data_IF_113927893042
#
_entry.id   IF_113927893042
#
_cell.length_a   1.000
_cell.length_b   1.000
_cell.length_c   1.000
_cell.angle_alpha   90.00
_cell.angle_beta   90.00
_cell.angle_gamma   90.00
#
_symmetry.space_group_name_H-M   'P 1'
#
loop_
_entity.id
_entity.type
_entity.pdbx_description
1 polymer ?
#
# COMPACT_ATOMS: atom_id res chain seq x y z
N UNK A 1 6.16 -6.97 -19.23
CA UNK A 1 6.44 -7.58 -17.96
C UNK A 1 4.82 -8.41 -17.46
N UNK A 2 4.27 -8.07 -17.18
CA UNK A 2 2.90 -8.01 -16.13
C UNK A 2 2.08 -8.94 -17.31
N UNK A 3 1.51 -8.49 -18.08
CA UNK A 3 0.85 -9.48 -18.89
C UNK A 3 1.63 -10.91 -19.67
N UNK A 4 3.29 -10.90 -19.73
CA UNK A 4 4.19 -11.98 -19.87
C UNK A 4 4.25 -13.08 -18.79
N UNK A 5 3.84 -12.27 -17.36
CA UNK A 5 4.16 -13.06 -16.25
C UNK A 5 2.16 -13.75 -16.75
N UNK A 6 1.50 -13.13 -16.87
CA UNK A 6 0.43 -13.95 -16.82
C UNK A 6 0.03 -15.10 -18.01
N UNK A 7 0.10 -14.66 -19.02
CA UNK A 7 0.58 -15.44 -20.06
C UNK A 7 1.30 -16.52 -19.95
N UNK A 8 2.35 -16.90 -19.03
CA UNK A 8 3.55 -17.76 -18.34
C UNK A 8 2.40 -18.74 -17.63
N UNK A 9 1.94 -17.78 -16.50
CA UNK A 9 1.11 -19.04 -15.70
C UNK A 9 0.32 -19.21 -16.19
N UNK A 10 -0.86 -19.05 -17.24
CA UNK A 10 -1.49 -20.04 -17.96
C UNK A 10 -1.36 -20.79 -18.84
N UNK A 11 0.13 -20.95 -18.71
CA UNK A 11 0.88 -22.26 -19.44
C UNK A 11 1.38 -23.15 -18.81
N UNK A 12 1.56 -22.44 -17.33
CA UNK A 12 2.20 -23.53 -16.44
C UNK A 12 1.21 -24.55 -15.65
N UNK A 13 1.98 -25.90 -16.04
CA UNK A 13 1.16 -27.03 -15.57
C UNK A 13 0.91 -27.46 -13.88
N UNK A 14 2.53 -27.09 -12.85
CA UNK A 14 2.96 -27.19 -12.08
C UNK A 14 1.78 -26.23 -10.84
N UNK A 15 1.46 -26.71 -9.54
CA UNK A 15 0.54 -26.31 -9.09
C UNK A 15 0.81 -24.73 -8.16
N UNK A 16 2.48 -25.16 -8.32
CA UNK A 16 3.26 -23.73 -7.53
C UNK A 16 3.77 -22.79 -8.72
N UNK A 17 3.13 -21.22 -9.05
CA UNK A 17 4.29 -20.45 -9.34
C UNK A 17 5.31 -20.23 -9.06
N UNK A 18 6.89 -20.25 -9.77
CA UNK A 18 8.24 -19.26 -9.90
C UNK A 18 8.13 -18.23 -10.26
N UNK A 19 8.31 -16.62 -10.38
CA UNK A 19 8.51 -16.14 -10.91
C UNK A 19 9.98 -15.44 -10.41
N UNK A 20 10.48 -15.27 -11.71
CA UNK A 20 12.05 -14.82 -11.75
C UNK A 20 12.39 -13.90 -12.11
N UNK A 21 13.10 -12.65 -12.25
CA UNK A 21 13.50 -11.64 -13.43
C UNK A 21 14.64 -12.61 -14.45
N UNK A 22 14.85 -12.16 -15.54
CA UNK A 22 15.77 -12.97 -16.59
C UNK A 22 17.52 -12.36 -15.98
N UNK A 23 17.86 -11.87 -15.38
CA UNK A 23 19.15 -11.59 -14.78
C UNK A 23 19.10 -12.24 -13.47
N UNK A 24 19.20 -12.83 -12.80
CA UNK A 24 19.05 -13.86 -11.48
C UNK A 24 20.42 -14.86 -11.55
N UNK A 25 20.34 -15.11 -10.43
CA UNK A 25 21.62 -15.92 -9.63
C UNK A 25 21.10 -17.00 -8.43
N UNK A 26 20.36 -18.02 -8.35
CA UNK A 26 19.60 -18.76 -7.56
C UNK A 26 20.92 -19.40 -6.68
N UNK A 27 21.14 -19.38 -5.08
CA UNK A 27 21.62 -19.74 -4.47
C UNK A 27 21.52 -21.53 -4.20
N UNK A 28 22.27 -22.07 -3.24
CA UNK A 28 22.01 -23.49 -3.18
C UNK A 28 20.88 -23.33 -2.00
N UNK A 29 20.07 -24.60 -2.16
CA UNK A 29 18.70 -24.92 -1.76
C UNK A 29 17.42 -23.78 -1.38
N UNK A 30 17.91 -22.53 -2.61
CA UNK A 30 16.87 -21.44 -2.62
C UNK A 30 15.44 -21.64 -2.45
N UNK A 31 14.93 -23.14 -3.38
CA UNK A 31 13.95 -23.15 -3.66
C UNK A 31 13.01 -23.89 -2.89
N UNK A 32 13.30 -24.59 -1.87
CA UNK A 32 12.95 -25.49 -0.79
C UNK A 32 12.12 -24.95 0.23
N UNK A 33 12.79 -24.14 0.59
CA UNK A 33 12.49 -23.26 1.98
C UNK A 33 11.13 -22.61 1.32
N UNK A 34 10.76 -22.10 0.03
CA UNK A 34 10.41 -21.56 -0.66
C UNK A 34 8.77 -22.04 -0.93
N UNK A 35 9.01 -23.33 -1.36
CA UNK A 35 7.69 -24.35 -1.72
C UNK A 35 7.23 -24.69 -0.74
N UNK A 36 7.80 -25.19 0.86
CA UNK A 36 7.41 -25.62 2.01
C UNK A 36 6.40 -24.13 3.03
N UNK A 37 7.15 -23.54 2.58
CA UNK A 37 5.82 -22.46 2.99
C UNK A 37 4.50 -21.71 2.56
N UNK A 38 4.69 -22.32 0.97
CA UNK A 38 3.38 -22.20 0.47
C UNK A 38 2.71 -23.30 0.65
N UNK A 39 3.33 -24.43 0.85
CA UNK A 39 2.36 -26.26 0.90
C UNK A 39 1.81 -25.93 2.51
N UNK A 40 2.74 -25.32 3.60
CA UNK A 40 2.12 -25.29 4.52
C UNK A 40 0.47 -24.80 4.69
N UNK A 41 0.57 -23.26 3.84
CA UNK A 41 -0.58 -22.22 3.56
C UNK A 41 -0.50 -21.65 2.30
N UNK A 42 -1.74 -22.08 1.35
CA UNK A 42 -1.61 -21.57 -0.01
C UNK A 42 -1.77 -19.94 -0.28
N UNK A 43 -2.02 -19.37 0.65
CA UNK A 43 -2.43 -17.93 0.64
C UNK A 43 -1.15 -17.48 1.01
N UNK A 44 -0.23 -18.05 1.08
CA UNK A 44 1.58 -17.53 1.30
C UNK A 44 1.93 -17.29 0.09
N UNK A 45 2.35 -15.68 -0.24
CA UNK A 45 3.38 -15.52 -1.29
C UNK A 45 4.95 -15.06 -0.79
N UNK A 46 5.78 -15.64 -1.07
CA UNK A 46 6.90 -15.82 -0.38
C UNK A 46 8.24 -15.56 -1.43
N UNK A 47 9.18 -14.56 -0.84
CA UNK A 47 10.48 -14.29 -1.44
C UNK A 47 11.29 -14.11 -1.20
N UNK A 48 12.32 -14.52 -1.60
CA UNK A 48 14.00 -14.47 -1.03
C UNK A 48 14.42 -13.31 -0.58
N UNK A 49 15.85 -13.43 0.29
CA UNK A 49 16.67 -12.48 0.24
C UNK A 49 17.26 -12.32 -0.83
N UNK A 50 17.25 -11.00 -1.70
CA UNK A 50 17.43 -10.68 -2.96
C UNK A 50 19.25 -10.46 -2.51
N UNK A 51 20.08 -10.85 -2.98
CA UNK A 51 21.57 -10.68 -2.88
C UNK A 51 21.73 -9.76 -3.93
N UNK A 52 23.05 -8.96 -3.93
CA UNK A 52 23.30 -8.19 -5.04
C UNK A 52 24.13 -8.77 -6.25
N UNK A 53 24.02 -8.53 -7.15
CA UNK A 53 25.27 -9.16 -8.37
C UNK A 53 25.53 -7.90 -8.97
N UNK A 54 26.59 -7.59 -8.81
CA UNK A 54 27.17 -5.57 -8.99
C UNK A 54 26.92 -5.56 -10.84
N UNK A 55 26.90 -4.87 -11.09
CA UNK A 55 26.31 -4.15 -12.54
C UNK A 55 27.93 -4.29 -12.66
N UNK A 56 28.87 -3.79 -12.67
CA UNK A 56 30.34 -3.54 -13.03
C UNK A 56 31.33 -5.00 -12.83
N UNK A 57 31.31 -5.69 -12.24
CA UNK A 57 31.96 -6.75 -12.37
C UNK A 57 31.20 -8.17 -12.14
N UNK A 58 30.20 -8.15 -11.57
CA UNK A 58 29.29 -9.50 -11.88
C UNK A 58 29.58 -10.05 -10.74
N UNK A 59 30.30 -9.59 -9.16
CA UNK A 59 30.15 -10.13 -7.96
C UNK A 59 29.07 -10.24 -7.46
N UNK A 60 28.80 -11.53 -6.42
CA UNK A 60 27.72 -11.89 -5.58
C UNK A 60 27.64 -11.15 -4.52
N UNK A 61 27.04 -10.35 -4.25
CA UNK A 61 27.38 -9.17 -2.73
C UNK A 61 26.01 -9.62 -2.14
N UNK A 62 26.14 -10.55 -0.57
CA UNK A 62 25.20 -10.92 -0.17
C UNK A 62 24.69 -9.39 0.61
N UNK A 63 23.25 -9.40 0.69
CA UNK A 63 22.70 -8.50 1.33
C UNK A 63 22.09 -9.11 2.71
N UNK A 64 21.62 -7.75 3.62
CA UNK A 64 21.05 -7.91 4.95
C UNK A 64 20.07 -8.61 4.98
N UNK A 65 19.62 -9.81 5.64
CA UNK A 65 18.73 -10.84 6.59
C UNK A 65 17.87 -9.77 7.04
N UNK A 66 18.13 -8.41 7.81
CA UNK A 66 17.32 -7.56 8.57
C UNK A 66 16.14 -6.75 7.87
N UNK A 67 16.90 -7.11 5.72
CA UNK A 67 15.89 -6.01 5.15
C UNK A 67 14.67 -6.38 4.79
N UNK A 68 13.00 -5.41 4.91
CA UNK A 68 12.24 -5.72 4.75
C UNK A 68 11.48 -4.90 3.39
N UNK A 69 10.68 -5.28 2.51
CA UNK A 69 10.03 -4.16 1.52
C UNK A 69 9.27 -3.26 2.32
N UNK A 70 9.10 -2.11 1.50
CA UNK A 70 8.72 -0.75 2.14
C UNK A 70 8.30 0.42 1.28
N UNK A 71 7.88 1.38 1.40
CA UNK A 71 7.18 2.28 0.53
C UNK A 71 7.25 3.97 1.50
N UNK A 72 7.18 4.65 0.25
CA UNK A 72 6.51 5.93 0.54
C UNK A 72 5.28 6.60 -0.35
N UNK A 73 4.83 7.52 0.31
CA UNK A 73 3.75 7.82 -0.33
C UNK A 73 3.67 8.22 -1.94
N UNK A 74 5.06 8.67 -2.26
CA UNK A 74 4.83 8.57 -3.98
C UNK A 74 4.42 6.99 -4.71
N UNK A 75 4.13 6.34 -3.67
CA UNK A 75 4.20 4.68 -4.43
C UNK A 75 5.87 4.39 -4.72
N UNK A 76 7.09 4.72 -4.23
CA UNK A 76 8.70 4.35 -4.51
C UNK A 76 8.48 3.29 -3.60
N UNK A 77 9.08 2.68 -4.04
CA UNK A 77 9.64 1.37 -3.47
C UNK A 77 11.29 1.03 -3.00
N UNK A 78 11.13 0.85 -1.44
CA UNK A 78 12.31 1.03 -0.64
C UNK A 78 12.80 -0.41 0.37
N UNK A 79 14.16 -0.25 0.89
CA UNK A 79 14.22 -1.20 1.44
C UNK A 79 14.58 -0.61 2.66
N UNK A 80 13.72 -1.30 3.90
CA UNK A 80 13.69 -0.79 5.42
C UNK A 80 14.02 -2.04 6.26
N UNK A 81 14.69 -1.43 6.81
CA UNK A 81 15.09 -2.51 8.15
C UNK A 81 14.10 -3.12 9.18
N UNK A 82 13.69 -4.26 9.65
CA UNK A 82 12.93 -4.47 10.40
C UNK A 82 13.02 -3.77 11.28
N UNK A 83 11.65 -3.83 12.05
CA UNK A 83 11.21 -2.57 13.39
C UNK A 83 12.28 -3.43 14.44
N UNK A 84 12.98 -2.57 14.99
CA UNK A 84 13.56 -3.35 16.42
C UNK A 84 12.94 -3.89 17.23
N UNK A 85 11.74 -3.59 17.83
CA UNK A 85 10.68 -4.39 18.46
C UNK A 85 10.72 -5.96 17.58
N UNK A 86 10.33 -5.88 16.17
CA UNK A 86 10.37 -7.06 15.68
C UNK A 86 11.32 -8.06 15.85
N UNK A 87 12.81 -6.57 15.80
CA UNK A 87 13.94 -7.63 15.13
C UNK A 87 14.29 -8.38 16.81
N UNK A 88 14.04 -7.94 17.71
CA UNK A 88 14.38 -7.70 19.04
C UNK A 88 13.17 -9.12 19.55
N UNK A 89 11.98 -9.49 19.16
CA UNK A 89 11.33 -10.75 19.50
C UNK A 89 11.39 -12.11 18.92
N UNK A 90 12.78 -11.77 17.19
CA UNK A 90 13.22 -12.48 16.72
C UNK A 90 14.28 -13.67 17.55
N UNK A 91 14.07 -14.67 18.04
CA UNK A 91 14.95 -15.44 17.97
C UNK A 91 16.20 -16.52 17.42
N UNK A 92 15.57 -16.64 16.12
CA UNK A 92 16.15 -17.16 15.18
C UNK A 92 16.19 -16.16 13.80
N UNK A 93 16.95 -15.99 13.49
CA UNK A 93 17.71 -15.32 12.21
C UNK A 93 16.56 -15.96 11.20
N UNK A 94 16.84 -17.05 10.93
CA UNK A 94 16.14 -18.11 9.88
C UNK A 94 14.77 -17.49 9.58
N UNK A 95 13.73 -17.44 10.51
CA UNK A 95 12.43 -17.33 10.34
C UNK A 95 12.36 -16.18 9.10
N UNK A 96 10.75 -16.48 8.85
CA UNK A 96 9.77 -15.61 8.10
C UNK A 96 9.95 -14.31 8.04
N UNK A 97 10.19 -13.32 7.35
CA UNK A 97 9.59 -12.08 7.68
C UNK A 97 9.11 -11.79 7.21
N UNK A 98 7.62 -10.83 7.86
CA UNK A 98 7.04 -10.38 7.08
C UNK A 98 7.15 -9.53 6.67
N UNK A 99 6.78 -9.05 5.20
CA UNK A 99 7.10 -7.72 4.00
C UNK A 99 5.78 -6.89 3.79
N UNK A 100 5.44 -5.44 4.22
CA UNK A 100 4.29 -4.81 3.30
C UNK A 100 4.44 -5.24 1.91
N UNK A 101 5.32 -5.11 1.61
CA UNK A 101 5.11 -4.74 -0.09
C UNK A 101 6.63 -5.84 -0.53
N UNK A 102 6.19 -6.50 -1.74
CA UNK A 102 7.57 -7.05 -2.03
C UNK A 102 8.44 -6.82 -3.02
N UNK A 103 9.40 -6.76 -3.72
CA UNK A 103 10.25 -6.27 -4.67
C UNK A 103 9.47 -6.62 -6.16
N UNK A 104 8.68 -7.59 -6.19
CA UNK A 104 7.55 -8.02 -7.05
C UNK A 104 8.69 -8.53 -8.33
N UNK A 105 10.13 -8.50 -8.61
CA UNK A 105 10.69 -9.72 -9.35
C UNK A 105 10.32 -11.01 -9.09
N UNK A 106 11.20 -11.36 -8.08
CA UNK A 106 11.01 -12.35 -7.44
C UNK A 106 10.44 -13.25 -6.65
N UNK A 107 9.26 -14.06 -6.78
CA UNK A 107 8.65 -14.78 -5.40
C UNK A 107 8.20 -16.12 -6.08
N UNK A 108 7.83 -16.60 -5.12
CA UNK A 108 6.96 -18.03 -5.23
C UNK A 108 5.42 -18.44 -4.79
N UNK A 109 4.38 -19.17 -5.50
CA UNK A 109 2.85 -18.31 -4.95
C UNK A 109 2.25 -19.70 -5.44
N UNK A 110 1.39 -20.15 -4.99
CA UNK A 110 0.35 -20.94 -5.09
C UNK A 110 -0.62 -20.82 -6.50
N UNK A 111 -0.37 -21.57 -7.35
CA UNK A 111 -1.30 -21.32 -8.63
C UNK A 111 -2.77 -20.71 -8.40
N UNK A 112 -3.62 -21.80 -7.51
CA UNK A 112 -4.70 -21.46 -7.67
C UNK A 112 -5.27 -20.33 -7.18
N UNK A 113 -4.10 -20.03 -6.01
CA UNK A 113 -4.51 -18.82 -5.42
C UNK A 113 -3.67 -17.68 -6.30
N UNK A 114 -2.86 -17.65 -7.05
CA UNK A 114 -2.57 -16.49 -8.10
C UNK A 114 -4.11 -16.63 -9.33
N UNK A 115 -4.82 -17.53 -9.34
CA UNK A 115 -5.65 -17.40 -9.63
C UNK A 115 -6.93 -16.66 -9.05
N UNK A 116 -7.04 -17.37 -8.14
CA UNK A 116 -8.22 -16.82 -7.00
C UNK A 116 -8.65 -15.47 -6.84
N UNK A 117 -7.13 -15.25 -6.16
CA UNK A 117 -6.79 -13.53 -6.51
C UNK A 117 -7.30 -12.88 -7.31
N UNK A 118 -6.94 -13.12 -9.12
CA UNK A 118 -7.23 -12.70 -10.25
C UNK A 118 -6.19 -11.94 -10.98
N UNK A 119 -5.36 -12.91 -10.90
CA UNK A 119 -3.86 -13.15 -11.32
C UNK A 119 -3.19 -11.30 -11.34
N UNK A 120 -2.73 -11.08 -12.18
CA UNK A 120 -2.21 -9.54 -12.64
C UNK A 120 -3.00 -8.69 -13.01
N UNK A 121 -3.27 -7.49 -12.81
CA UNK A 121 -4.23 -6.41 -13.65
C UNK A 121 -4.03 -6.29 -15.13
N UNK A 122 -4.00 -6.79 -16.14
CA UNK A 122 -3.59 -7.13 -17.65
C UNK A 122 -3.57 -6.02 -18.08
N UNK A 123 -4.00 -4.10 -18.33
CA UNK A 123 -4.15 -2.94 -18.14
C UNK A 123 -3.30 -2.28 -17.77
N UNK A 124 -2.21 -3.24 -16.91
CA UNK A 124 -0.80 -2.16 -16.62
C UNK A 124 0.05 -2.59 -17.51
N UNK A 125 1.07 -1.71 -17.94
CA UNK A 125 2.12 -1.60 -19.04
C UNK A 125 3.38 -1.97 -19.14
N UNK A 126 3.81 -2.81 -19.18
CA UNK A 126 5.56 -2.76 -19.58
C UNK A 126 5.90 -2.72 -17.72
N UNK A 127 6.53 -2.36 -17.32
CA UNK A 127 7.03 -2.31 -15.86
C UNK A 127 6.47 -1.50 -15.01
N UNK A 128 6.57 -1.26 -13.83
CA UNK A 128 6.23 -0.32 -12.77
C UNK A 128 4.40 -0.44 -11.50
N UNK A 129 4.98 -0.41 -10.41
CA UNK A 129 3.18 -0.73 -9.74
C UNK A 129 2.45 -1.69 -9.85
N UNK A 130 2.99 -2.83 -10.02
CA UNK A 130 2.58 -4.34 -10.43
C UNK A 130 2.83 -4.61 -8.92
N UNK A 131 3.97 -4.66 -8.74
CA UNK A 131 4.43 -5.03 -6.80
C UNK A 131 3.48 -4.46 -6.14
N UNK A 132 3.26 -2.95 -6.52
CA UNK A 132 1.97 -2.54 -5.13
C UNK A 132 1.11 -3.22 -4.87
N UNK A 133 0.03 -2.97 -6.36
CA UNK A 133 -1.21 -3.91 -6.62
C UNK A 133 -0.99 -5.50 -6.15
N UNK A 134 -0.24 -6.12 -6.24
CA UNK A 134 -0.37 -7.12 -5.94
C UNK A 134 -0.09 -7.51 -4.36
N UNK A 135 0.87 -6.85 -3.80
CA UNK A 135 1.19 -7.00 -2.32
C UNK A 135 -0.03 -6.03 -1.71
N UNK A 136 -0.42 -5.28 -1.81
CA UNK A 136 -2.01 -4.86 -1.59
C UNK A 136 -3.20 -5.89 -1.61
N UNK A 137 -3.04 -6.25 -2.55
CA UNK A 137 -4.14 -7.13 -2.79
C UNK A 137 -4.07 -8.67 -1.54
N UNK A 138 -2.84 -9.17 -2.14
CA UNK A 138 -2.88 -10.37 -0.94
C UNK A 138 -3.04 -10.14 0.18
N UNK A 139 -2.17 -8.66 0.97
CA UNK A 139 -2.81 -8.77 2.31
C UNK A 139 -4.12 -8.30 2.37
N UNK A 140 -4.77 -7.01 2.00
CA UNK A 140 -6.35 -6.94 2.47
C UNK A 140 -7.59 -8.17 1.93
N UNK A 141 -7.11 -9.21 0.76
CA UNK A 141 -7.72 -10.03 0.56
C UNK A 141 -7.48 -11.18 1.24
N UNK A 142 -6.95 -11.38 2.28
CA UNK A 142 -6.77 -13.05 3.29
C UNK A 142 -5.32 -13.08 3.17
N UNK A 143 -4.47 -12.93 2.02
CA UNK A 143 -3.10 -13.98 2.51
C UNK A 143 -1.84 -13.26 3.20
N UNK A 144 -0.63 -13.49 2.83
CA UNK A 144 0.55 -12.66 3.76
C UNK A 144 1.45 -12.65 2.68
N UNK A 145 2.34 -11.58 2.62
CA UNK A 145 3.81 -11.57 1.93
C UNK A 145 4.93 -11.85 3.10
N UNK A 146 5.90 -12.36 2.77
CA UNK A 146 6.83 -12.92 3.51
C UNK A 146 8.26 -13.40 2.59
N UNK A 147 9.44 -13.05 3.42
CA UNK A 147 10.99 -12.95 2.69
C UNK A 147 11.25 -14.30 4.07
N UNK A 148 11.88 -14.80 3.42
CA UNK A 148 12.65 -16.13 3.65
C UNK A 148 14.10 -15.96 3.89
N UNK A 149 14.94 -15.68 5.19
CA UNK A 149 16.29 -15.67 4.81
C UNK A 149 17.30 -17.08 4.96
N UNK A 150 16.53 -18.15 4.98
CA UNK A 150 17.21 -19.30 4.24
C UNK A 150 17.25 -19.14 2.58
N UNK A 151 16.23 -18.14 1.55
CA UNK A 151 16.26 -18.21 0.17
C UNK A 151 16.98 -17.29 -0.04
N UNK A 152 17.94 -18.04 -0.77
CA UNK A 152 18.71 -17.00 -1.15
C UNK A 152 18.80 -16.09 -3.00
N UNK A 153 18.89 -15.23 -3.63
CA UNK A 153 18.42 -15.21 -4.81
C UNK A 153 19.40 -13.50 -5.81
N UNK A 154 20.57 -14.22 -5.78
CA UNK A 154 20.92 -12.80 -6.84
C UNK A 154 20.39 -11.63 -7.53
N UNK A 155 20.54 -10.49 -7.80
CA UNK A 155 20.10 -10.03 -8.86
C UNK A 155 20.70 -8.96 -9.29
N UNK A 156 21.02 -8.53 -10.76
CA UNK A 156 21.28 -7.37 -11.44
C UNK A 156 20.92 -6.37 -10.62
N UNK A 157 20.94 -5.39 -10.11
CA UNK A 157 20.13 -4.15 -9.68
C UNK A 157 20.97 -3.17 -10.84
N UNK A 158 19.75 -2.14 -12.04
CA UNK A 158 20.53 -1.23 -12.80
C UNK A 158 20.15 0.00 -12.35
N UNK A 159 20.57 1.09 -12.75
CA UNK A 159 20.56 2.51 -12.66
C UNK A 159 19.95 2.67 -13.84
N UNK A 160 19.26 2.05 -14.81
CA UNK A 160 18.37 2.44 -15.87
C UNK A 160 17.73 1.56 -16.43
N UNK A 161 16.96 1.34 -16.89
CA UNK A 161 15.59 0.49 -17.73
C UNK A 161 16.36 0.19 -19.45
N UNK A 162 17.10 -1.29 -19.94
CA UNK A 162 17.94 -0.72 -21.08
C UNK A 162 16.84 -1.23 -22.45
N UNK A 163 15.69 -0.43 -22.15
CA UNK A 163 14.63 -0.58 -23.13
C UNK A 163 13.32 0.05 -23.00
N UNK A 164 12.64 0.24 -24.39
CA UNK A 164 11.92 1.43 -24.57
C UNK A 164 10.30 1.10 -23.95
N UNK A 165 9.75 2.72 -23.59
CA UNK A 165 8.50 3.26 -23.16
C UNK A 165 7.92 3.77 -24.11
N UNK A 166 7.11 3.16 -25.13
CA UNK A 166 6.62 4.18 -26.13
C UNK A 166 5.85 5.52 -25.54
N UNK A 167 5.27 5.58 -24.49
CA UNK A 167 4.88 6.70 -24.13
C UNK A 167 5.60 7.07 -23.09
N UNK A 168 7.11 6.67 -22.56
CA UNK A 168 8.22 7.00 -21.98
C UNK A 168 7.80 6.37 -20.21
N UNK A 169 8.82 6.44 -20.16
CA UNK A 169 9.05 5.52 -18.36
C UNK A 169 7.92 6.17 -17.58
N UNK A 170 8.17 7.16 -17.19
CA UNK A 170 7.43 8.24 -16.42
C UNK A 170 5.70 8.06 -16.16
N UNK A 171 5.24 8.07 -17.40
CA UNK A 171 3.70 8.09 -17.86
C UNK A 171 3.33 6.78 -17.95
N UNK A 172 4.19 5.85 -17.76
CA UNK A 172 3.80 3.96 -18.16
C UNK A 172 3.75 3.79 -16.41
N UNK A 173 5.10 4.41 -15.54
CA UNK A 173 5.10 3.79 -14.17
C UNK A 173 3.81 4.82 -13.21
N UNK A 174 3.73 6.27 -13.64
CA UNK A 174 2.01 7.09 -13.44
C UNK A 174 0.99 6.61 -13.73
N UNK A 175 0.43 5.66 -14.71
CA UNK A 175 -0.31 4.69 -15.40
C UNK A 175 -1.02 3.27 -14.08
N UNK A 176 0.20 2.21 -13.66
CA UNK A 176 0.36 1.42 -13.41
C UNK A 176 0.29 1.73 -12.01
N UNK A 177 0.75 2.88 -11.39
CA UNK A 177 0.74 3.25 -10.06
C UNK A 177 -0.68 3.93 -9.65
N UNK A 178 -1.37 4.64 -10.71
CA UNK A 178 -2.97 5.28 -10.27
C UNK A 178 -3.61 4.19 -10.12
N UNK A 179 -3.69 2.88 -11.27
CA UNK A 179 -4.39 1.73 -11.08
C UNK A 179 -4.51 0.90 -9.65
N UNK A 180 -3.39 1.02 -9.23
CA UNK A 180 -3.17 0.36 -8.23
C UNK A 180 -3.77 1.07 -6.64
N UNK A 181 -3.51 2.33 -6.80
CA UNK A 181 -3.99 3.56 -6.03
C UNK A 181 -5.72 3.85 -6.06
N UNK A 182 -6.14 3.73 -6.86
CA UNK A 182 -7.70 3.93 -7.44
C UNK A 182 -8.46 2.88 -6.86
N UNK A 183 -7.64 1.19 -7.10
CA UNK A 183 -8.36 0.26 -6.42
C UNK A 183 -8.05 0.09 -5.38
N UNK A 184 -6.77 0.33 -4.26
CA UNK A 184 -6.17 -0.52 -3.01
C UNK A 184 -6.66 1.03 -2.45
N UNK A 185 -6.24 1.60 -2.22
CA UNK A 185 -5.65 2.87 -1.04
C UNK A 185 -6.80 3.46 -0.44
N UNK A 186 -8.39 3.12 -0.98
CA UNK A 186 -9.31 4.09 -0.72
C UNK A 186 -8.91 5.54 -0.28
N UNK A 187 -9.13 6.50 0.10
CA UNK A 187 -8.94 7.78 0.37
C UNK A 187 -7.98 8.36 0.90
N UNK A 188 -6.91 7.00 1.21
CA UNK A 188 -5.39 7.28 0.91
C UNK A 188 -4.98 7.85 -0.02
N UNK A 189 -5.38 7.37 -1.20
CA UNK A 189 -5.03 7.81 -2.77
C UNK A 189 -4.33 9.36 -2.78
N UNK A 190 -5.23 10.09 -1.64
CA UNK A 190 -4.71 11.26 -1.71
C UNK A 190 -3.17 12.07 -1.34
N UNK A 191 -2.63 10.94 -0.48
CA UNK A 191 -1.93 11.14 -0.15
C UNK A 191 -0.20 10.80 -1.61
N UNK A 192 -1.04 9.69 -2.52
CA UNK A 192 -0.51 9.67 -3.30
C UNK A 192 -0.38 10.57 -4.91
N UNK A 193 -1.11 11.14 -4.52
CA UNK A 193 -1.94 12.50 -5.57
C UNK A 193 -0.74 13.51 -5.26
N UNK A 194 -0.86 13.87 -3.41
CA UNK A 194 -0.22 14.69 -2.70
C UNK A 194 1.63 14.27 -3.00
N UNK A 195 2.30 13.63 -2.93
CA UNK A 195 3.57 13.26 -3.11
C UNK A 195 3.49 13.54 -4.76
N UNK A 196 2.48 13.24 -5.69
CA UNK A 196 3.31 12.94 -6.75
C UNK A 196 2.28 14.03 -7.48
N UNK A 197 1.98 15.10 -7.87
CA UNK A 197 1.18 15.81 -8.32
C UNK A 197 0.92 15.88 -9.65
N UNK A 198 2.09 15.18 -10.22
CA UNK A 198 1.85 15.17 -11.99
C UNK A 198 1.30 13.69 -12.65
N UNK A 199 0.90 13.05 -11.51
CA UNK A 199 -0.29 11.94 -11.45
C UNK A 199 -1.65 12.13 -11.63
N UNK A 200 -1.80 13.58 -10.98
CA UNK A 200 -3.41 14.12 -11.20
C UNK A 200 -3.66 14.50 -12.89
N UNK A 201 -5.25 13.52 -12.87
CA UNK A 201 -5.51 14.14 -14.26
C UNK A 201 -5.12 13.24 -15.41
N UNK A 202 -3.91 11.93 -15.31
CA UNK A 202 -3.78 11.38 -16.17
C UNK A 202 -4.34 10.33 -16.24
N UNK A 203 -4.80 9.74 -17.81
CA UNK A 203 -5.44 8.87 -18.02
C UNK A 203 -4.85 7.42 -17.13
N UNK A 204 -5.83 6.41 -16.82
CA UNK A 204 -4.99 5.24 -16.12
C UNK A 204 -6.14 3.86 -16.43
N UNK A 205 -7.04 4.37 -17.62
CA UNK A 205 -7.97 3.40 -18.14
C UNK A 205 -9.08 2.82 -17.31
N UNK A 206 -10.12 1.82 -17.57
CA UNK A 206 -11.16 1.15 -16.70
C UNK A 206 -10.39 0.72 -15.30
N UNK A 207 -10.63 0.45 -14.60
CA UNK A 207 -11.14 -0.20 -13.43
C UNK A 207 -12.05 -0.86 -12.55
N UNK A 208 -12.81 -0.92 -13.26
CA UNK A 208 -14.30 -1.69 -13.05
C UNK A 208 -13.98 -3.06 -12.31
N UNK A 209 -12.90 -3.79 -13.67
CA UNK A 209 -13.31 -4.97 -13.46
C UNK A 209 -12.07 -5.38 -12.04
N UNK A 210 -11.32 -4.85 -11.74
CA UNK A 210 -10.39 -4.54 -10.56
C UNK A 210 -11.71 -4.12 -9.00
N UNK A 211 -11.70 -3.18 -9.77
CA UNK A 211 -12.95 -3.12 -8.46
C UNK A 211 -13.88 -3.90 -7.70
N UNK A 212 -14.29 -4.68 -8.80
CA UNK A 212 -15.59 -5.89 -9.23
C UNK A 212 -14.91 -6.89 -8.11
N UNK A 213 -13.54 -7.34 -9.06
CA UNK A 213 -12.76 -8.44 -8.16
C UNK A 213 -12.78 -8.03 -6.63
N UNK A 214 -12.27 -6.63 -6.02
CA UNK A 214 -12.21 -6.55 -4.68
C UNK A 214 -13.41 -6.64 -3.64
N UNK A 215 -14.55 -5.88 -4.14
CA UNK A 215 -15.89 -6.71 -3.42
C UNK A 215 -15.95 -8.01 -3.63
N UNK A 216 -15.96 -8.67 -4.50
CA UNK A 216 -15.69 -10.36 -4.62
C UNK A 216 -15.43 -11.11 -3.85
N UNK A 217 -14.05 -10.81 -3.71
CA UNK A 217 -13.13 -10.97 -2.34
C UNK A 217 -13.44 -10.60 -1.13
N UNK A 218 -14.36 -10.13 -1.11
CA UNK A 218 -14.63 -8.87 0.54
C UNK A 218 -13.36 -8.91 1.25
N UNK A 219 -12.42 -8.05 0.32
CA UNK A 219 -11.15 -7.09 1.27
C UNK A 219 -11.43 -6.50 1.93
N UNK A 220 -10.06 -6.20 2.88
CA UNK A 220 -10.31 -5.46 3.77
C UNK A 220 -10.01 -4.23 2.94
N UNK A 221 -10.02 -2.90 4.16
CA UNK A 221 -9.79 -1.10 3.48
C UNK A 221 -8.49 -1.09 3.36
N UNK A 222 -7.93 -0.32 3.14
CA UNK A 222 -6.73 0.48 3.19
C UNK A 222 -6.23 0.79 4.67
N UNK A 223 -6.79 1.07 5.35
CA UNK A 223 -6.56 1.62 6.72
C UNK A 223 -6.61 0.28 7.88
N UNK A 224 -7.08 -1.28 7.52
CA UNK A 224 -6.85 -2.25 7.87
C UNK A 224 -5.77 -2.33 7.56
N UNK A 225 -5.07 -2.24 6.02
CA UNK A 225 -3.53 -2.58 5.80
C UNK A 225 -2.70 -2.16 6.47
N UNK A 226 -3.01 -0.47 6.61
CA UNK A 226 -2.18 0.36 7.46
C UNK A 226 -2.04 0.02 8.99
N UNK A 227 -2.65 -0.14 9.75
CA UNK A 227 -2.80 -0.60 11.09
C UNK A 227 -2.04 -1.76 11.40
N UNK A 228 -2.50 -3.12 10.70
CA UNK A 228 -2.44 -4.87 10.39
C UNK A 228 -0.82 -4.71 10.15
N UNK A 229 -0.73 -4.25 8.92
CA UNK A 229 0.66 -4.99 7.98
C UNK A 229 1.39 -3.88 8.01
N UNK A 230 1.28 -2.19 7.88
CA UNK A 230 2.24 -1.55 7.72
C UNK A 230 2.11 -0.30 8.57
N UNK A 231 1.98 -0.49 9.96
CA UNK A 231 2.03 0.66 10.82
C UNK A 231 3.14 1.87 11.12
N UNK A 232 4.21 1.60 10.54
CA UNK A 232 5.70 2.43 10.43
C UNK A 232 5.83 3.11 9.48
N UNK A 233 4.36 3.04 8.58
CA UNK A 233 4.39 4.07 7.35
C UNK A 233 3.73 5.45 8.01
N UNK A 234 4.00 6.43 8.14
CA UNK A 234 3.64 7.90 8.63
C UNK A 234 2.89 8.24 7.77
N UNK A 235 1.47 8.24 8.04
CA UNK A 235 0.54 9.12 7.20
C UNK A 235 1.02 10.72 7.20
N UNK A 236 1.18 11.16 6.12
CA UNK A 236 1.81 12.73 6.09
C UNK A 236 0.70 13.24 6.89
N UNK A 237 0.84 14.53 7.70
CA UNK A 237 0.51 15.46 8.74
C UNK A 237 -0.09 16.08 7.62
N UNK A 238 -1.79 16.62 7.62
CA UNK A 238 -2.11 17.21 6.25
C UNK A 238 -2.62 18.27 7.20
N UNK A 239 -1.19 19.35 7.20
CA UNK A 239 -1.70 20.77 7.22
C UNK A 239 -3.16 21.15 6.77
N UNK A 240 -3.64 20.76 8.05
CA UNK A 240 -4.99 21.00 6.65
C UNK A 240 -5.45 22.48 7.05
N UNK A 241 -6.31 22.83 5.62
CA UNK A 241 -6.71 23.80 5.18
C UNK A 241 -7.95 24.21 5.94
N UNK A 242 -7.80 25.20 6.67
CA UNK A 242 -8.87 26.18 7.75
C UNK A 242 -9.95 26.02 6.74
N UNK A 243 -11.14 25.48 6.75
CA UNK A 243 -12.55 25.93 5.96
C UNK A 243 -13.73 25.69 6.50
N UNK A 244 -14.75 25.82 5.69
CA UNK A 244 -16.06 26.71 6.70
C UNK A 244 -17.36 25.41 6.32
N UNK A 245 -17.80 24.21 7.28
CA UNK A 245 -18.69 23.59 7.17
C UNK A 245 -19.92 24.46 6.90
N UNK A 246 -20.80 24.27 5.93
CA UNK A 246 -21.44 25.21 5.25
C UNK A 246 -23.06 23.91 5.31
N UNK A 247 -23.92 24.76 5.46
CA UNK A 247 -25.82 24.31 5.13
C UNK A 247 -26.09 25.23 5.04
N UNK A 248 -26.43 25.79 3.79
CA UNK A 248 -27.23 26.64 2.73
C UNK A 248 -26.20 27.80 3.18
N UNK A 249 -26.87 29.10 4.04
CA UNK A 249 -26.45 30.19 4.59
C UNK A 249 -25.31 29.78 6.09
N UNK A 250 -25.65 28.74 6.06
CA UNK A 250 -25.35 29.17 8.10
C UNK A 250 -23.91 27.96 8.05
N UNK A 251 -22.98 27.75 8.98
CA UNK A 251 -22.12 27.42 9.30
C UNK A 251 -21.80 26.86 10.63
N UNK A 252 -21.20 25.36 10.54
CA UNK A 252 -20.98 24.86 11.81
C UNK A 252 -20.83 26.23 13.01
N UNK A 253 -20.50 26.35 13.77
CA UNK A 253 -19.96 26.49 14.72
C UNK A 253 -19.92 26.37 16.08
N UNK A 254 -18.59 26.40 17.00
CA UNK A 254 -18.33 26.00 18.52
C UNK A 254 -18.95 26.76 18.95
N UNK A 255 -19.61 26.87 20.40
CA UNK A 255 -19.71 27.73 21.31
C UNK A 255 -19.46 27.86 22.19
N UNK A 256 -18.97 26.47 22.78
CA UNK A 256 -17.97 25.75 24.35
C UNK A 256 -17.97 24.27 23.83
N UNK A 257 -16.55 24.05 24.88
CA UNK A 257 -16.55 22.48 24.46
C UNK A 257 -17.37 21.50 24.08
N UNK A 258 -19.00 21.54 24.49
CA UNK A 258 -19.79 20.54 24.51
C UNK A 258 -21.02 21.50 23.52
N UNK A 259 -20.71 21.59 22.60
CA UNK A 259 -22.51 22.69 22.11
C UNK A 259 -21.54 23.18 20.95
N UNK A 260 -22.21 22.31 19.65
CA UNK A 260 -22.04 22.47 18.56
C UNK A 260 -23.59 23.47 17.70
N UNK A 261 -23.26 23.91 16.86
CA UNK A 261 -24.89 24.40 16.26
C UNK A 261 -24.52 25.44 14.94
N UNK A 262 -25.68 25.82 14.35
CA UNK A 262 -25.65 25.97 12.87
C UNK A 262 -25.59 27.76 13.31
N UNK A 263 -24.49 28.19 12.73
CA UNK A 263 -24.94 29.92 12.81
C UNK A 263 -24.67 30.31 11.68
N UNK A 264 -24.98 32.22 11.36
CA UNK A 264 -24.58 32.38 10.07
C UNK A 264 -22.80 32.34 9.73
N UNK A 265 -22.91 32.14 8.27
CA UNK A 265 -21.52 32.19 8.01
C UNK A 265 -20.93 33.21 7.86
N UNK A 266 -19.54 33.56 8.84
CA UNK A 266 -18.84 34.55 8.90
C UNK A 266 -17.94 34.68 7.66
N UNK A 267 -18.10 35.44 6.83
CA UNK A 267 -17.17 35.64 5.56
C UNK A 267 -16.14 36.81 5.50
N UNK A 268 -15.13 36.92 5.45
CA UNK A 268 -14.53 38.05 5.38
C UNK A 268 -12.46 37.49 5.89
N UNK A 269 -12.03 38.80 6.11
CA UNK A 269 -10.40 39.09 6.31
C UNK A 269 -10.20 38.37 7.49
N UNK A 270 -11.19 37.79 8.69
CA UNK A 270 -11.28 37.07 9.50
C UNK A 270 -11.81 36.29 10.27
N UNK A 271 -11.90 34.75 9.52
CA UNK A 271 -12.73 33.81 9.77
C UNK A 271 -13.03 33.72 11.27
N UNK A 272 -14.10 33.71 12.12
CA UNK A 272 -13.46 33.64 13.93
C UNK A 272 -13.59 31.81 13.89
N UNK A 273 -12.28 31.99 15.05
CA UNK A 273 -11.85 30.28 15.38
C UNK A 273 -13.03 29.39 15.80
N UNK A 274 -14.21 29.50 16.03
CA UNK A 274 -15.06 29.10 16.36
C UNK A 274 -16.05 28.21 14.67
N UNK A 275 -15.45 28.72 13.58
CA UNK A 275 -16.13 28.27 12.68
C UNK A 275 -14.80 27.83 11.30
N UNK A 276 -14.10 27.68 12.10
CA UNK A 276 -12.41 27.14 11.64
C UNK A 276 -12.85 25.70 11.64
N UNK A 277 -12.90 25.28 11.01
CA UNK A 277 -12.64 23.73 10.89
C UNK A 277 -11.45 23.11 10.14
N UNK A 278 -10.75 22.34 10.33
CA UNK A 278 -9.92 21.32 9.63
C UNK A 278 -10.14 20.07 9.44
N UNK A 279 -9.93 19.14 8.16
CA UNK A 279 -10.55 18.12 7.86
C UNK A 279 -8.91 17.52 7.86
N UNK A 280 -8.99 16.90 8.87
CA UNK A 280 -7.39 15.60 8.32
C UNK A 280 -8.22 14.24 8.78
N UNK A 281 -8.11 13.90 7.51
CA UNK A 281 -9.36 12.70 7.32
C UNK A 281 -8.50 11.41 8.22
N UNK A 282 -9.55 10.86 8.85
CA UNK A 282 -10.91 10.91 8.56
C UNK A 282 -11.32 11.82 9.50
N UNK A 283 -11.04 12.32 10.76
CA UNK A 283 -11.47 13.26 11.76
C UNK A 283 -11.78 14.87 11.02
N UNK A 284 -12.88 15.22 11.49
CA UNK A 284 -13.26 16.99 11.72
C UNK A 284 -12.62 17.65 13.02
N UNK A 285 -11.67 18.23 13.18
CA UNK A 285 -11.05 19.12 13.55
C UNK A 285 -10.97 20.28 13.89
N UNK A 286 -11.17 20.96 14.96
CA UNK A 286 -10.85 22.71 15.93
C UNK A 286 -9.95 22.31 16.98
N UNK A 287 -8.62 23.31 16.53
CA UNK A 287 -7.62 22.97 17.19
C UNK A 287 -7.37 21.29 17.44
N UNK A 288 -7.24 21.04 18.79
CA UNK A 288 -6.71 19.83 19.38
C UNK A 288 -8.18 18.86 19.75
N UNK A 289 -9.51 18.91 19.13
CA UNK A 289 -10.78 18.85 19.66
C UNK A 289 -11.48 18.28 18.00
N UNK A 290 -11.79 16.95 17.89
CA UNK A 290 -12.63 16.25 17.07
C UNK A 290 -13.85 15.99 17.20
N UNK A 291 -14.71 16.41 16.51
CA UNK A 291 -15.74 16.26 16.33
C UNK A 291 -16.20 14.50 16.69
N UNK A 292 -17.25 14.14 17.16
CA UNK A 292 -17.55 13.04 18.06
C UNK A 292 -18.71 12.54 17.94
N UNK A 293 -19.37 11.51 17.60
CA UNK A 293 -20.66 11.57 18.07
C UNK A 293 -20.69 10.77 19.31
N UNK A 294 -21.55 10.71 20.32
CA UNK A 294 -21.93 10.23 21.37
C UNK A 294 -22.55 8.49 21.55
N UNK A 295 -22.95 8.50 20.47
CA UNK A 295 -23.86 6.85 20.09
C UNK A 295 -23.83 6.64 18.42
N UNK A 296 -23.76 5.34 18.22
CA UNK A 296 -24.25 5.02 16.76
C UNK A 296 -25.72 4.98 16.20
N UNK A 297 -26.42 5.50 17.67
CA UNK A 297 -28.00 5.01 16.84
C UNK A 297 -28.60 6.96 16.52
N UNK A 298 -29.39 6.47 15.65
CA UNK A 298 -30.09 7.89 15.28
C UNK A 298 -30.23 9.13 16.57
N UNK A 299 -30.24 10.33 15.78
CA UNK A 299 -30.56 11.16 16.81
C UNK A 299 -29.49 11.51 17.66
N UNK A 300 -28.66 10.79 18.30
CA UNK A 300 -27.19 11.03 18.57
C UNK A 300 -26.44 12.17 18.01
N UNK A 301 -26.03 13.44 19.15
CA UNK A 301 -25.63 14.48 19.21
C UNK A 301 -23.83 13.88 19.02
N UNK A 302 -23.50 15.12 17.99
CA UNK A 302 -21.86 15.53 17.89
C UNK A 302 -21.36 16.73 18.74
N UNK A 303 -20.43 15.80 19.71
CA UNK A 303 -19.89 16.83 20.75
C UNK A 303 -18.60 17.00 20.30
N UNK A 304 -17.38 17.68 20.58
CA UNK A 304 -15.89 18.19 20.68
C UNK A 304 -15.28 17.38 21.65
N UNK A 305 -14.46 16.13 21.74
CA UNK A 305 -13.63 15.58 22.50
C UNK A 305 -11.93 15.39 22.06
N UNK A 306 -10.80 15.59 22.86
CA UNK A 306 -10.06 15.34 22.56
C UNK A 306 -9.52 13.93 21.01
N UNK A 307 -8.80 14.91 20.55
CA UNK A 307 -8.76 14.22 18.95
C UNK A 307 -7.83 12.47 19.49
N UNK A 308 -7.96 11.72 19.09
CA UNK A 308 -7.33 10.54 18.93
C UNK A 308 -7.60 9.30 17.82
N UNK A 309 -6.31 9.17 17.35
CA UNK A 309 -6.37 8.34 15.92
C UNK A 309 -7.15 7.31 16.43
N UNK A 310 -7.25 6.40 17.34
CA UNK A 310 -7.49 5.59 17.74
C UNK A 310 -9.39 5.35 17.94
N UNK A 311 -9.78 6.52 18.10
CA UNK A 311 -11.37 6.64 18.29
C UNK A 311 -12.33 6.17 17.07
N UNK A 312 -12.53 5.33 17.24
CA UNK A 312 -13.78 5.20 15.74
C UNK A 312 -14.95 5.72 15.65
N UNK A 313 -15.26 6.82 17.26
CA UNK A 313 -16.33 7.30 16.72
C UNK A 313 -15.93 8.86 16.18
N UNK A 314 -14.74 9.34 16.33
CA UNK A 314 -14.06 10.53 15.69
C UNK A 314 -14.06 10.42 14.15
#
# INVERSE_FOLDING_TARGET
LIRSRVRGAGAASAAILTFLDSHCEVNTDWLQPMIQRVKDDHTRVVSPIIDVISLDNFAYLAASADLRGGFDWSLHFKWEQIPIEQKMARTDPTQPIRTPVIAGGIFVMDKSWFNHLGQYDTHMDIWGGENFELSFRVWMCGGSLEILPCSRVGHVFRKRHPYDFPEGNALTYIKNTRRAAEVWMDDYKQYYYSARPSAQGKAFGSIADRLDLRRKLNCKSFHWYLENVYPELKIPEQKGTYSLLKQGGLCLESYNRDSLGLAECKSGSSIPASQKWMLIEPQIRQHDLCLTITAYSPGSKVRLEPCSPKESRQ
#
